data_IF_586968828138
#
_entry.id   IF_586968828138
#
_cell.length_a   1.000
_cell.length_b   1.000
_cell.length_c   1.000
_cell.angle_alpha   90.00
_cell.angle_beta   90.00
_cell.angle_gamma   90.00
#
_symmetry.space_group_name_H-M   'P 1'
#
loop_
_entity.id
_entity.type
_entity.pdbx_description
1 polymer ?
#
# COMPACT_ATOMS: atom_id res chain seq x y z
N UNK A 1 -16.34 -12.09 -6.84
CA UNK A 1 -15.26 -12.51 -6.11
C UNK A 1 -15.44 -11.12 -4.78
N UNK A 2 -15.48 -11.80 -3.67
CA UNK A 2 -14.92 -10.73 -2.42
C UNK A 2 -13.26 -10.32 -2.50
N UNK A 3 -13.39 -9.10 -2.05
CA UNK A 3 -11.46 -8.46 -2.41
C UNK A 3 -10.92 -8.74 -1.37
N UNK A 4 -10.18 -9.77 -0.93
CA UNK A 4 -9.65 -9.75 0.72
C UNK A 4 -9.13 -8.33 0.58
N UNK A 5 -9.18 -8.10 2.09
CA UNK A 5 -8.15 -6.58 2.80
C UNK A 5 -6.96 -7.20 2.74
N UNK A 6 -6.51 -6.00 1.92
CA UNK A 6 -4.54 -6.11 1.90
C UNK A 6 -4.40 -4.77 2.02
N UNK A 7 -3.25 -4.58 2.93
CA UNK A 7 -2.32 -3.44 2.96
C UNK A 7 -0.84 -3.21 2.72
N UNK A 8 -0.92 -4.79 1.68
CA UNK A 8 0.58 -4.77 1.03
C UNK A 8 0.84 -4.19 -0.21
N UNK A 9 1.66 -3.16 -0.60
CA UNK A 9 1.83 -2.82 -1.80
C UNK A 9 3.19 -3.43 -1.71
N UNK A 10 3.37 -4.05 -3.23
CA UNK A 10 5.37 -4.05 -3.95
C UNK A 10 5.43 -3.33 -5.11
N UNK A 11 6.17 -2.65 -5.18
CA UNK A 11 6.36 -1.37 -6.37
C UNK A 11 7.55 -2.18 -6.77
N UNK A 12 7.27 -1.96 -8.42
CA UNK A 12 8.09 -2.60 -9.14
C UNK A 12 8.25 -1.34 -10.45
N UNK A 13 10.06 -1.16 -10.26
CA UNK A 13 10.34 0.00 -11.62
C UNK A 13 11.52 -0.70 -12.05
N UNK A 14 11.56 -0.34 -13.57
CA UNK A 14 12.28 -0.59 -14.27
C UNK A 14 12.69 0.76 -15.21
N UNK A 15 14.44 0.71 -15.30
CA UNK A 15 14.87 1.90 -16.25
C UNK A 15 15.39 1.14 -17.01
N UNK A 16 15.32 1.36 -18.41
CA UNK A 16 15.41 0.69 -20.06
C UNK A 16 15.80 -1.30 -20.04
N UNK A 17 14.68 -1.31 -19.14
CA UNK A 17 14.33 -3.02 -19.20
C UNK A 17 15.04 -3.34 -17.63
N UNK A 18 15.88 -2.79 -17.38
CA UNK A 18 16.49 -3.71 -16.37
C UNK A 18 15.85 -2.79 -14.88
N UNK A 19 15.41 -3.32 -13.96
CA UNK A 19 15.30 -3.48 -12.85
C UNK A 19 16.40 -2.04 -11.66
N UNK A 20 15.38 -0.97 -11.95
CA UNK A 20 15.81 0.21 -11.22
C UNK A 20 16.62 -0.47 -9.54
N UNK A 21 17.78 0.59 -9.04
CA UNK A 21 18.71 -0.22 -7.75
C UNK A 21 17.44 0.66 -6.68
N UNK A 22 17.39 -0.83 -5.93
CA UNK A 22 16.73 -0.65 -5.00
C UNK A 22 14.87 -0.68 -4.84
N UNK A 23 15.04 -1.60 -6.14
CA UNK A 23 13.31 -1.97 -6.22
C UNK A 23 13.46 -3.60 -6.38
N UNK A 24 12.57 -4.51 -5.99
CA UNK A 24 11.59 -3.98 -5.63
C UNK A 24 11.02 -3.59 -4.70
N UNK A 25 10.42 -2.76 -4.24
CA UNK A 25 10.31 -2.07 -2.82
C UNK A 25 8.83 -2.50 -2.19
N UNK A 26 8.50 -3.02 -0.67
CA UNK A 26 7.77 -3.58 -0.66
C UNK A 26 6.89 -2.51 0.91
N UNK A 27 5.74 -1.98 1.06
CA UNK A 27 5.14 -1.35 1.80
C UNK A 27 4.25 -2.49 2.39
N UNK A 28 4.14 -1.69 3.75
CA UNK A 28 3.09 -2.42 4.95
C UNK A 28 2.19 -1.32 5.57
N UNK A 29 1.16 -1.16 5.02
CA UNK A 29 0.06 -0.44 5.61
C UNK A 29 -0.32 -0.66 7.51
N UNK A 30 0.06 -1.92 7.52
CA UNK A 30 -0.31 -2.26 9.09
C UNK A 30 1.02 -1.98 9.80
N UNK A 31 2.02 -1.46 9.42
CA UNK A 31 2.90 -0.84 10.27
C UNK A 31 2.82 0.67 10.45
N UNK A 32 3.59 0.85 11.13
CA UNK A 32 3.67 2.88 11.00
C UNK A 32 3.43 3.60 10.16
N UNK A 33 2.68 4.28 9.52
CA UNK A 33 2.96 5.40 8.82
C UNK A 33 2.38 6.61 9.10
N UNK A 34 2.72 7.79 8.44
CA UNK A 34 2.27 9.42 8.76
C UNK A 34 1.97 9.59 7.41
N UNK A 35 0.76 10.26 7.37
CA UNK A 35 -0.17 11.17 5.75
C UNK A 35 -0.62 12.33 6.19
N UNK A 36 -0.04 13.41 5.77
CA UNK A 36 -0.66 14.48 5.48
C UNK A 36 -1.02 14.95 7.56
N UNK A 37 -0.07 15.06 8.32
CA UNK A 37 -0.22 15.18 9.67
C UNK A 37 -1.10 14.42 10.41
N UNK A 38 -1.24 13.09 9.88
CA UNK A 38 -1.97 12.26 10.32
C UNK A 38 -1.19 11.00 10.91
N UNK A 39 -1.01 10.56 12.48
CA UNK A 39 -0.39 9.42 12.35
C UNK A 39 -1.26 8.15 12.54
N UNK A 40 -0.93 7.42 11.76
CA UNK A 40 -1.36 5.43 11.28
C UNK A 40 -0.16 4.61 12.64
N UNK A 41 -1.17 4.50 13.60
CA UNK A 41 0.02 3.46 14.83
C UNK A 41 -0.13 1.76 13.75
N UNK A 42 0.94 1.08 14.22
CA UNK A 42 1.36 -0.40 13.67
C UNK A 42 -0.32 -0.87 14.20
N UNK A 43 -0.54 -2.28 13.86
CA UNK A 43 -1.92 -2.80 13.65
C UNK A 43 -1.24 -4.28 13.84
N UNK A 44 -1.65 -5.39 14.69
CA UNK A 44 -1.65 -6.39 14.34
C UNK A 44 -2.65 -7.22 13.70
N UNK A 45 -2.79 -8.65 13.24
CA UNK A 45 -3.81 -9.01 12.18
C UNK A 45 -4.90 -8.98 13.13
N UNK A 46 -5.47 -9.63 14.23
CA UNK A 46 -6.46 -9.47 14.80
C UNK A 46 -7.20 -8.22 14.82
N UNK A 47 -6.99 -7.01 15.20
CA UNK A 47 -7.59 -5.48 14.95
C UNK A 47 -7.49 -5.42 13.76
N UNK A 48 -6.76 -5.68 12.14
CA UNK A 48 -6.95 -5.44 11.62
C UNK A 48 -8.25 -6.31 10.70
N UNK A 49 -8.11 -7.62 11.43
CA UNK A 49 -9.40 -8.63 11.18
C UNK A 49 -10.37 -8.09 11.45
N UNK A 50 -10.52 -7.38 12.88
CA UNK A 50 -11.86 -6.71 13.35
C UNK A 50 -12.20 -5.19 12.57
N UNK A 51 -11.39 -4.75 12.24
CA UNK A 51 -11.29 -3.02 11.75
C UNK A 51 -12.73 -3.07 10.68
N UNK A 52 -13.54 -1.89 11.56
CA UNK A 52 -14.68 -1.71 10.39
C UNK A 52 -14.18 -0.90 9.00
N UNK A 53 -15.41 -1.50 8.45
CA UNK A 53 -15.19 -1.36 7.02
C UNK A 53 -14.47 0.29 6.70
N UNK A 54 -15.15 1.33 6.99
CA UNK A 54 -15.00 2.40 6.99
C UNK A 54 -13.35 3.05 7.38
N UNK A 55 -12.82 2.64 8.75
CA UNK A 55 -11.62 2.54 9.11
C UNK A 55 -10.46 2.30 7.68
N UNK A 56 -10.69 0.57 7.34
CA UNK A 56 -10.17 0.30 6.69
C UNK A 56 -9.82 0.81 5.33
N UNK A 57 -10.76 1.59 4.71
CA UNK A 57 -10.51 2.47 3.77
C UNK A 57 -10.24 3.93 3.83
N UNK A 58 -10.46 4.10 4.91
CA UNK A 58 -9.46 5.76 5.13
C UNK A 58 -8.04 5.01 5.31
N UNK A 59 -7.40 3.88 6.11
CA UNK A 59 -6.26 3.47 6.36
C UNK A 59 -5.65 3.19 4.89
N UNK A 60 -6.29 2.74 4.29
CA UNK A 60 -6.27 2.23 2.69
C UNK A 60 -5.70 3.15 2.22
N UNK A 61 -6.53 4.37 1.71
CA UNK A 61 -6.51 5.98 1.11
C UNK A 61 -4.93 6.51 1.77
N UNK A 62 -4.92 6.78 2.53
CA UNK A 62 -4.16 7.16 3.49
C UNK A 62 -2.65 6.63 2.90
N UNK A 63 -2.76 5.22 3.19
CA UNK A 63 -1.59 3.59 3.28
C UNK A 63 -1.00 4.14 1.16
N UNK A 64 -2.30 4.60 0.53
CA UNK A 64 -1.93 4.47 -1.07
C UNK A 64 -1.10 5.79 -1.12
N UNK A 65 -2.02 6.80 -0.55
CA UNK A 65 -1.23 8.08 -1.06
C UNK A 65 0.29 8.33 -0.13
N UNK A 66 0.10 7.88 0.79
CA UNK A 66 1.35 7.61 1.25
C UNK A 66 2.78 7.15 0.50
N UNK A 67 2.27 5.81 -0.13
CA UNK A 67 3.47 5.08 -1.29
C UNK A 67 3.74 6.06 -2.43
N UNK A 68 1.98 6.77 -3.00
CA UNK A 68 2.74 7.63 -3.72
C UNK A 68 3.74 8.79 -3.76
N UNK A 69 3.23 8.97 -2.51
CA UNK A 69 4.72 10.70 -2.26
C UNK A 69 5.56 9.91 -1.90
N UNK A 70 6.31 8.48 -1.67
CA UNK A 70 7.42 7.74 -1.81
C UNK A 70 7.96 7.72 -3.06
N UNK A 71 6.90 7.21 -3.58
CA UNK A 71 7.02 7.09 -5.28
C UNK A 71 6.53 7.60 -6.72
N UNK A 72 7.96 8.71 -6.66
CA UNK A 72 7.67 9.44 -7.81
C UNK A 72 6.87 9.40 -8.76
N UNK A 73 5.67 9.90 -9.39
CA UNK A 73 5.45 9.62 -10.83
C UNK A 73 4.43 7.77 -10.68
N UNK A 74 4.30 7.69 -9.66
CA UNK A 74 3.41 6.41 -9.15
C UNK A 74 2.18 7.01 -9.17
N UNK A 75 1.20 6.24 -9.72
CA UNK A 75 -0.24 6.83 -9.49
C UNK A 75 -1.04 5.29 -9.20
N UNK A 76 -1.00 4.71 -7.98
CA UNK A 76 -1.56 3.16 -7.73
C UNK A 76 -2.79 2.74 -8.23
N UNK A 77 -3.60 4.30 -8.76
CA UNK A 77 -5.05 3.88 -9.43
C UNK A 77 -4.93 3.70 -11.10
N UNK A 78 -3.83 4.51 -11.93
CA UNK A 78 -3.61 4.08 -12.77
C UNK A 78 -2.93 2.66 -12.96
N UNK A 79 -1.89 2.53 -12.44
CA UNK A 79 -0.97 1.03 -12.59
C UNK A 79 -1.71 0.19 -12.07
N UNK A 80 -1.90 -1.14 -12.62
CA UNK A 80 -2.53 -2.07 -12.77
C UNK A 80 -2.63 -2.98 -11.27
N UNK A 81 -3.64 -2.65 -10.50
CA UNK A 81 -3.45 -3.99 -9.00
C UNK A 81 -4.56 -4.75 -9.10
N UNK A 82 -4.49 -5.83 -9.80
CA UNK A 82 -5.08 -7.14 -9.89
C UNK A 82 -4.08 -8.15 -10.20
N UNK A 83 -2.83 -9.05 -9.93
CA UNK A 83 -2.96 -9.83 -10.02
C UNK A 83 -3.03 -10.65 -8.87
N UNK A 84 -4.02 -11.56 -8.89
CA UNK A 84 -4.24 -12.61 -7.11
C UNK A 84 -3.09 -13.02 -7.50
N UNK A 85 -2.26 -13.46 -6.35
CA UNK A 85 -1.62 -14.32 -5.65
C UNK A 85 -1.77 -15.45 -5.53
N UNK A 86 -1.48 -16.06 -6.57
CA UNK A 86 -1.60 -18.05 -6.78
C UNK A 86 -1.08 -18.66 -5.88
#
# INVERSE_FOLDING_TARGET
MAKKRSLTLKVTKTLSGDMAEGYPRTYYGMQAFSYNGTDYPAIDAETFSMMAVSLYQSRLSAFIAYVELQEFGLNISEVQTNEPYY
#
